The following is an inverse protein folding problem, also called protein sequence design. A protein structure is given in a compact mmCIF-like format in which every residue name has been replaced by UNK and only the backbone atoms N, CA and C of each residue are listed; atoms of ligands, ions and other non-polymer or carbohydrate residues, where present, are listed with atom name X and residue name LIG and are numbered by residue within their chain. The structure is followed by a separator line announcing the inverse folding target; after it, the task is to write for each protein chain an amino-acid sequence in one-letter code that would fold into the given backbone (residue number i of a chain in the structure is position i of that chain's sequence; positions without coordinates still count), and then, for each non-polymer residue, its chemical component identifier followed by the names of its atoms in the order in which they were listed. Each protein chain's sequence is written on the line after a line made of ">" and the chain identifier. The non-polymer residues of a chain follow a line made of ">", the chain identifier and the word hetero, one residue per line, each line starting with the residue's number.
data_IF_690308791499
#
_entry.id   IF_690308791499
#
_cell.length_a   1.000
_cell.length_b   1.000
_cell.length_c   1.000
_cell.angle_alpha   90.00
_cell.angle_beta   90.00
_cell.angle_gamma   90.00
#
_symmetry.space_group_name_H-M   'P 1'
#
loop_
_entity.id
_entity.type
_entity.pdbx_description
1 polymer ?
#
# COMPACT_ATOMS: atom_id res chain seq x y z
N UNK A 1 -48.75 -19.26 51.09
CA UNK A 1 -47.09 -18.84 50.88
C UNK A 1 -46.52 -19.61 49.22
N UNK A 2 -46.52 -18.19 48.65
CA UNK A 2 -45.66 -18.30 47.10
C UNK A 2 -44.89 -17.28 46.61
N UNK A 3 -43.93 -17.01 46.73
CA UNK A 3 -42.90 -16.04 46.37
C UNK A 3 -42.97 -15.89 44.63
N UNK A 4 -43.48 -14.83 44.40
CA UNK A 4 -42.99 -14.41 42.75
C UNK A 4 -41.79 -13.45 42.86
N UNK A 5 -40.90 -13.98 41.87
CA UNK A 5 -39.34 -13.40 41.34
C UNK A 5 -39.86 -12.58 40.30
N UNK A 6 -39.64 -11.20 41.00
CA UNK A 6 -39.46 -10.79 38.92
C UNK A 6 -38.41 -10.57 38.29
N UNK A 7 -38.72 -11.40 37.31
CA UNK A 7 -37.40 -10.83 35.99
C UNK A 7 -38.15 -9.07 35.95
N UNK A 8 -36.65 -9.30 35.58
CA UNK A 8 -35.84 -7.46 35.39
C UNK A 8 -35.96 -7.42 33.38
N UNK A 9 -36.34 -6.88 32.47
CA UNK A 9 -36.58 -7.31 31.20
C UNK A 9 -35.90 -6.26 30.96
N UNK A 10 -34.49 -6.45 30.67
CA UNK A 10 -33.42 -5.38 30.27
C UNK A 10 -33.90 -5.31 28.34
N UNK A 11 -34.66 -3.98 28.38
CA UNK A 11 -35.02 -3.85 26.89
C UNK A 11 -33.75 -3.49 26.24
N UNK A 12 -32.99 -4.07 25.24
CA UNK A 12 -31.86 -4.11 24.22
C UNK A 12 -32.54 -2.97 23.06
N UNK A 13 -31.90 -1.65 23.23
CA UNK A 13 -32.35 -0.81 22.51
C UNK A 13 -31.89 -1.19 21.14
N UNK A 14 -32.37 -0.85 19.43
CA UNK A 14 -31.68 -1.00 18.50
C UNK A 14 -31.04 0.32 17.85
N UNK A 15 -29.67 -0.03 17.40
CA UNK A 15 -28.98 0.82 17.38
C UNK A 15 -29.28 2.01 16.26
N UNK A 16 -30.47 2.07 15.59
CA UNK A 16 -30.77 3.23 15.07
C UNK A 16 -31.45 4.25 15.63
N UNK A 17 -31.79 3.69 16.88
CA UNK A 17 -32.96 5.05 18.29
C UNK A 17 -31.58 5.83 18.46
N UNK A 18 -30.59 5.34 18.72
CA UNK A 18 -29.32 6.48 19.54
C UNK A 18 -28.29 7.59 18.74
N UNK A 19 -29.13 7.37 17.57
CA UNK A 19 -28.31 8.66 16.67
C UNK A 19 -28.36 9.81 17.20
N UNK A 20 -29.56 10.27 17.82
CA UNK A 20 -30.43 11.80 17.67
C UNK A 20 -30.10 12.56 19.28
N UNK A 21 -29.62 11.47 20.20
CA UNK A 21 -29.40 11.77 21.74
C UNK A 21 -28.70 12.85 21.76
N UNK A 22 -28.53 13.67 22.86
CA UNK A 22 -27.49 14.31 23.38
C UNK A 22 -26.37 13.74 24.35
N UNK A 23 -25.63 14.50 24.21
CA UNK A 23 -24.52 13.99 25.44
C UNK A 23 -24.77 13.50 26.88
N UNK A 24 -25.57 14.06 27.20
CA UNK A 24 -25.90 14.41 28.75
C UNK A 24 -27.41 13.33 28.75
N UNK A 25 -27.87 13.10 27.80
CA UNK A 25 -28.91 11.88 27.57
C UNK A 25 -27.91 10.65 27.27
N UNK A 26 -27.06 10.41 26.50
CA UNK A 26 -26.31 8.91 26.65
C UNK A 26 -25.64 9.27 28.03
N UNK A 27 -25.16 9.91 28.22
CA UNK A 27 -24.61 9.80 30.22
C UNK A 27 -25.72 8.89 30.69
N UNK A 28 -27.30 9.22 31.08
CA UNK A 28 -28.04 8.57 31.36
C UNK A 28 -28.36 7.47 31.39
N UNK A 29 -28.05 7.06 30.45
CA UNK A 29 -28.12 5.57 29.70
C UNK A 29 -27.20 4.73 29.66
N UNK A 30 -25.95 5.01 29.91
CA UNK A 30 -24.59 3.96 30.35
C UNK A 30 -23.82 3.83 28.72
N UNK A 31 -24.56 4.15 28.00
CA UNK A 31 -24.09 4.37 26.41
C UNK A 31 -22.34 5.02 26.22
N UNK A 32 -21.38 4.13 26.86
CA UNK A 32 -19.94 4.69 26.47
C UNK A 32 -19.73 5.10 25.09
N UNK A 33 -19.21 5.80 24.80
CA UNK A 33 -19.18 6.26 23.60
C UNK A 33 -17.46 5.61 23.70
N UNK A 34 -17.19 4.27 23.24
CA UNK A 34 -15.75 3.84 22.88
C UNK A 34 -15.81 4.55 21.63
N UNK A 35 -14.79 6.02 22.08
CA UNK A 35 -14.15 6.20 20.64
C UNK A 35 -12.75 5.01 20.44
N UNK A 36 -13.07 4.75 19.32
CA UNK A 36 -12.30 3.77 18.38
C UNK A 36 -10.94 4.14 18.85
N UNK A 37 -9.91 3.62 19.72
CA UNK A 37 -8.50 4.06 19.98
C UNK A 37 -8.34 3.48 18.33
N UNK A 38 -7.52 4.00 17.37
CA UNK A 38 -7.12 3.29 16.62
C UNK A 38 -5.82 2.89 17.06
N UNK A 39 -5.58 1.55 17.34
CA UNK A 39 -4.45 0.83 17.36
C UNK A 39 -3.48 1.36 16.50
N UNK A 40 -2.32 2.28 17.49
CA UNK A 40 -1.02 2.84 16.50
C UNK A 40 -0.13 1.59 16.27
N UNK A 41 -0.50 0.90 14.67
CA UNK A 41 0.70 0.37 15.19
C UNK A 41 1.64 0.91 14.78
N UNK A 42 3.13 0.55 15.63
CA UNK A 42 4.44 1.42 15.88
C UNK A 42 5.05 0.17 14.48
N UNK A 43 5.44 0.42 13.43
CA UNK A 43 5.91 0.41 12.34
C UNK A 43 7.62 0.94 12.66
N UNK A 44 8.69 -0.42 12.62
CA UNK A 44 10.01 0.43 13.34
C UNK A 44 10.77 0.74 11.56
N UNK A 45 10.54 2.01 11.30
CA UNK A 45 11.03 2.66 10.62
C UNK A 45 11.91 3.82 10.32
N UNK A 46 12.84 4.20 9.74
CA UNK A 46 13.86 5.72 9.98
C UNK A 46 13.17 6.83 10.32
N UNK A 47 12.17 6.66 8.97
CA UNK A 47 11.21 7.85 8.95
C UNK A 47 9.80 7.72 8.13
N UNK A 48 8.61 8.08 8.91
CA UNK A 48 7.76 7.59 9.19
C UNK A 48 7.07 8.53 7.76
N UNK A 49 7.44 9.62 7.18
CA UNK A 49 7.15 10.30 6.40
C UNK A 49 7.69 9.77 4.99
N UNK A 50 9.18 9.20 4.75
CA UNK A 50 9.45 8.85 4.15
C UNK A 50 9.54 7.30 3.86
N UNK A 51 8.13 6.52 4.45
CA UNK A 51 8.57 5.39 4.54
C UNK A 51 6.75 4.68 4.10
N UNK A 52 6.50 3.63 3.40
CA UNK A 52 5.03 3.17 3.20
C UNK A 52 4.77 1.64 4.02
N UNK A 53 3.55 1.27 4.08
CA UNK A 53 2.85 0.32 4.37
C UNK A 53 1.98 -0.08 3.09
N UNK A 54 2.33 -0.90 2.30
CA UNK A 54 1.75 -1.43 0.98
C UNK A 54 0.92 -3.34 1.64
N UNK A 55 -0.51 -3.17 1.90
CA UNK A 55 -1.25 -4.10 2.48
C UNK A 55 -1.39 -5.24 0.66
N UNK A 56 -1.17 -6.31 0.95
CA UNK A 56 -1.40 -7.74 0.23
C UNK A 56 -1.98 -8.51 0.91
N UNK A 57 -2.83 -9.43 -0.13
CA UNK A 57 -3.55 -10.35 0.77
C UNK A 57 -3.46 -11.60 2.01
N UNK A 58 -2.03 -11.36 1.59
CA UNK A 58 -1.08 -12.24 2.54
C UNK A 58 -0.80 -11.66 4.03
N UNK A 59 -0.37 -10.09 3.99
CA UNK A 59 0.58 -9.67 4.55
C UNK A 59 0.82 -7.86 4.18
N UNK A 60 1.63 -7.26 5.52
CA UNK A 60 2.07 -6.14 5.31
C UNK A 60 3.77 -5.81 4.70
N UNK A 61 4.04 -5.33 3.63
CA UNK A 61 4.94 -4.81 2.86
C UNK A 61 5.48 -3.32 3.28
N UNK A 62 6.78 -3.33 4.01
CA UNK A 62 7.46 -2.00 4.62
C UNK A 62 8.33 -1.37 3.69
N UNK A 63 8.28 -0.13 2.90
CA UNK A 63 9.03 0.24 2.14
C UNK A 63 9.47 1.37 2.78
N UNK A 64 11.27 1.49 2.53
CA UNK A 64 11.59 2.97 2.93
C UNK A 64 12.01 3.66 1.53
N UNK A 65 11.86 5.11 1.87
CA UNK A 65 11.96 5.47 0.09
C UNK A 65 13.26 6.11 0.43
N UNK A 66 13.79 6.76 -1.06
CA UNK A 66 14.87 7.88 -1.14
C UNK A 66 14.75 8.84 -1.75
N UNK A 67 14.21 10.27 -0.47
CA UNK A 67 13.87 11.07 -1.44
C UNK A 67 15.20 11.66 -1.60
N UNK A 68 16.78 11.29 -1.07
CA UNK A 68 17.94 12.00 -1.33
C UNK A 68 18.35 11.42 -3.48
N UNK A 69 17.78 10.62 -3.05
CA UNK A 69 18.45 9.76 -4.46
C UNK A 69 17.34 10.10 -5.83
N UNK A 70 15.98 10.54 -5.27
CA UNK A 70 14.93 10.42 -6.53
C UNK A 70 14.14 11.07 -5.54
N UNK A 71 14.20 12.69 -5.51
CA UNK A 71 13.60 13.38 -4.69
C UNK A 71 11.88 14.19 -5.53
N UNK A 72 11.89 13.56 -6.95
CA UNK A 72 10.42 13.84 -7.42
C UNK A 72 9.82 12.61 -7.57
N UNK A 73 10.60 11.41 -7.94
CA UNK A 73 9.66 10.70 -7.76
C UNK A 73 8.97 10.14 -6.21
N UNK A 74 10.09 10.27 -5.56
CA UNK A 74 9.67 10.14 -3.62
C UNK A 74 8.21 10.99 -3.59
N UNK A 75 8.30 12.29 -4.04
CA UNK A 75 7.22 13.00 -3.77
C UNK A 75 6.10 12.62 -4.82
N UNK A 76 6.03 12.41 -5.88
CA UNK A 76 4.94 11.70 -6.72
C UNK A 76 5.00 10.90 -5.89
N UNK A 77 5.22 9.38 -5.24
CA UNK A 77 4.84 8.33 -5.24
C UNK A 77 3.82 8.51 -3.79
N UNK A 78 4.32 9.61 -2.68
CA UNK A 78 3.84 9.92 -2.17
C UNK A 78 2.56 10.44 -2.44
N UNK A 79 2.28 11.62 -3.28
CA UNK A 79 1.14 12.61 -3.95
C UNK A 79 0.00 11.08 -4.64
N UNK A 80 0.99 10.37 -5.16
CA UNK A 80 -0.56 9.38 -5.77
C UNK A 80 -0.92 8.65 -4.54
N UNK A 81 0.44 8.33 -3.18
CA UNK A 81 -0.53 7.31 -2.21
C UNK A 81 -1.18 7.72 -1.34
N UNK A 82 -1.29 9.17 -1.33
CA UNK A 82 -2.77 10.05 -0.28
C UNK A 82 -3.56 10.15 -0.72
N UNK A 83 -3.56 10.14 -2.40
CA UNK A 83 -5.12 10.18 -3.41
C UNK A 83 -5.28 8.91 -3.69
N UNK A 84 -5.11 7.84 -2.67
CA UNK A 84 -5.34 6.73 -3.23
C UNK A 84 -5.34 6.01 -4.25
N UNK A 85 -4.09 6.43 -5.12
CA UNK A 85 -3.98 5.82 -6.75
C UNK A 85 -3.46 4.61 -7.06
N UNK A 86 -2.94 4.37 -5.69
CA UNK A 86 -2.87 2.81 -6.16
C UNK A 86 -3.64 1.67 -5.58
N UNK A 87 -4.70 2.02 -4.88
CA UNK A 87 -5.28 0.97 -4.15
C UNK A 87 -6.31 -0.11 -4.99
N UNK A 88 -6.16 -1.54 -5.37
CA UNK A 88 -6.81 -1.67 -5.94
C UNK A 88 -5.90 -2.17 -7.22
N UNK A 89 -5.07 -1.53 -7.54
CA UNK A 89 -4.26 -1.61 -8.61
C UNK A 89 -3.40 -3.36 -8.59
N UNK A 90 -3.39 -3.60 -9.83
CA UNK A 90 -3.11 -4.90 -10.21
C UNK A 90 -1.42 -4.93 -10.21
N UNK A 91 -1.07 -5.97 -9.98
CA UNK A 91 0.44 -6.86 -10.73
C UNK A 91 0.29 -7.43 -11.55
N UNK A 92 0.33 -6.53 -13.08
CA UNK A 92 -0.28 -6.87 -13.88
C UNK A 92 0.96 -7.79 -15.51
N UNK A 93 2.38 -7.59 -14.07
CA UNK A 93 3.11 -8.33 -15.16
C UNK A 93 3.90 -8.90 -13.77
N UNK A 94 4.60 -10.13 -13.84
CA UNK A 94 5.03 -10.67 -12.86
C UNK A 94 6.23 -11.49 -13.22
N UNK A 95 7.74 -11.24 -13.49
CA UNK A 95 8.24 -12.50 -13.65
C UNK A 95 9.19 -12.87 -13.04
N UNK A 96 9.08 -14.43 -12.17
CA UNK A 96 9.90 -15.08 -11.48
C UNK A 96 11.15 -15.03 -11.65
N UNK A 97 12.23 -14.61 -10.52
CA UNK A 97 13.13 -14.37 -9.86
C UNK A 97 13.98 -13.16 -10.81
N UNK A 98 12.99 -12.51 -11.55
CA UNK A 98 13.65 -10.76 -11.92
C UNK A 98 12.33 -10.03 -11.07
N UNK A 99 11.47 -9.91 -11.07
CA UNK A 99 10.55 -8.80 -10.72
C UNK A 99 8.65 -8.74 -10.73
N UNK A 100 8.38 -8.10 -9.66
CA UNK A 100 6.69 -7.93 -9.82
C UNK A 100 6.33 -6.05 -9.62
N UNK A 101 5.85 -5.99 -11.49
CA UNK A 101 5.59 -4.53 -11.99
C UNK A 101 3.95 -4.27 -11.27
N UNK A 102 3.60 -2.98 -11.05
CA UNK A 102 2.11 -2.69 -10.40
C UNK A 102 2.31 -1.00 -11.07
N UNK A 103 1.18 -0.69 -10.74
CA UNK A 103 1.24 0.85 -10.67
C UNK A 103 0.53 1.39 -12.05
N UNK A 104 -0.33 0.43 -13.45
CA UNK A 104 -0.74 0.80 -14.04
C UNK A 104 -2.50 1.05 -13.73
N UNK A 105 -2.81 1.81 -13.75
CA UNK A 105 -4.62 2.03 -13.38
C UNK A 105 -5.28 1.25 -14.54
N UNK A 106 -4.92 0.74 -15.81
CA UNK A 106 -5.43 0.06 -16.55
C UNK A 106 -5.73 -1.61 -16.46
N UNK A 107 -4.17 -1.64 -15.44
CA UNK A 107 -3.81 -3.09 -15.58
C UNK A 107 -3.13 -4.04 -16.83
N UNK A 108 -2.68 -3.04 -17.60
CA UNK A 108 -2.32 -3.73 -19.10
C UNK A 108 -0.90 -2.99 -19.11
N UNK A 109 -0.35 -2.81 -19.03
CA UNK A 109 0.92 -1.92 -18.43
C UNK A 109 1.27 -0.53 -19.64
N UNK A 110 0.17 -0.34 -19.94
CA UNK A 110 0.10 1.32 -20.74
C UNK A 110 -0.67 2.44 -19.90
N UNK A 111 -1.41 2.49 -19.03
CA UNK A 111 -1.79 3.07 -18.33
C UNK A 111 -0.94 4.15 -17.11
N UNK A 112 -1.45 5.25 -17.12
CA UNK A 112 -0.05 5.91 -16.13
C UNK A 112 -1.03 7.00 -15.24
N UNK A 113 -0.84 7.79 -14.37
CA UNK A 113 -1.43 8.73 -13.90
C UNK A 113 -1.50 10.25 -14.24
N UNK A 114 -0.97 10.14 -15.90
CA UNK A 114 -1.24 11.38 -16.38
C UNK A 114 0.23 12.54 -16.40
N UNK A 115 1.27 12.20 -15.63
CA UNK A 115 2.44 13.04 -15.44
C UNK A 115 3.64 12.36 -15.45
N UNK A 116 4.55 12.68 -16.09
CA UNK A 116 5.49 12.03 -16.30
C UNK A 116 6.83 12.67 -15.71
N UNK A 117 7.94 11.97 -15.59
CA UNK A 117 9.12 11.84 -14.37
C UNK A 117 10.05 12.22 -15.19
N UNK A 118 11.34 12.92 -15.18
CA UNK A 118 12.32 13.31 -15.65
C UNK A 118 13.22 12.07 -14.61
N UNK A 119 14.18 11.02 -16.03
CA UNK A 119 14.85 10.01 -14.92
C UNK A 119 15.69 11.16 -13.91
N UNK A 120 15.71 10.05 -12.73
CA UNK A 120 16.86 10.25 -11.42
C UNK A 120 17.42 9.08 -11.35
N UNK A 121 18.30 8.75 -12.47
CA UNK A 121 19.00 7.51 -12.13
C UNK A 121 19.97 7.70 -11.43
N UNK A 122 20.07 7.09 -10.01
CA UNK A 122 21.14 7.17 -9.58
C UNK A 122 22.31 5.46 -9.24
N UNK A 123 23.04 5.53 -8.06
CA UNK A 123 24.08 4.43 -7.94
C UNK A 123 24.04 2.87 -7.05
N UNK A 124 22.66 3.16 -6.73
CA UNK A 124 22.03 2.44 -5.68
C UNK A 124 21.79 1.13 -6.98
N UNK A 125 22.10 0.14 -6.51
CA UNK A 125 22.11 -1.59 -7.21
C UNK A 125 20.94 -1.87 -7.15
N UNK A 126 20.06 -2.58 -8.47
CA UNK A 126 19.04 -3.48 -8.36
C UNK A 126 19.32 -4.86 -7.74
N UNK A 127 19.29 -4.87 -6.51
CA UNK A 127 18.93 -6.05 -5.56
C UNK A 127 17.70 -6.24 -5.18
N UNK A 128 17.94 -7.32 -4.32
CA UNK A 128 16.05 -7.92 -3.68
C UNK A 128 15.87 -7.72 -3.21
N UNK A 129 14.18 -6.67 -3.24
CA UNK A 129 13.56 -5.90 -2.36
C UNK A 129 13.66 -4.49 -3.31
N UNK A 130 14.76 -4.23 -3.66
CA UNK A 130 14.56 -2.91 -4.03
C UNK A 130 13.49 -2.66 -5.18
N UNK A 131 12.80 -1.17 -5.21
CA UNK A 131 11.88 -0.24 -5.72
C UNK A 131 12.37 0.25 -6.55
N UNK A 132 12.09 0.35 -8.01
CA UNK A 132 12.60 0.83 -8.84
C UNK A 132 11.18 1.47 -10.02
N UNK A 133 11.51 2.53 -10.83
CA UNK A 133 10.49 3.12 -11.56
C UNK A 133 10.04 2.50 -12.90
N UNK A 134 9.21 2.07 -13.33
CA UNK A 134 9.32 1.47 -14.89
C UNK A 134 8.88 2.86 -15.76
N UNK A 135 9.40 2.64 -17.10
CA UNK A 135 9.33 3.42 -17.66
C UNK A 135 9.38 2.86 -19.09
N UNK A 136 8.81 3.62 -21.00
CA UNK A 136 8.95 3.01 -21.67
C UNK A 136 10.39 3.49 -22.13
N UNK A 137 10.78 3.57 -23.58
CA UNK A 137 12.10 3.42 -24.04
C UNK A 137 12.56 4.80 -23.82
N UNK A 138 11.77 5.65 -23.86
CA UNK A 138 12.44 7.43 -23.38
C UNK A 138 12.66 7.41 -21.42
N UNK A 139 13.81 7.68 -21.25
CA UNK A 139 14.02 7.71 -20.19
C UNK A 139 13.34 8.49 -19.09
N UNK A 140 12.69 9.91 -19.91
CA UNK A 140 11.75 10.78 -18.81
C UNK A 140 10.26 10.41 -19.28
N UNK A 141 10.18 9.05 -19.23
CA UNK A 141 8.74 8.99 -19.82
C UNK A 141 8.20 8.12 -17.96
N UNK A 142 8.63 7.74 -17.53
CA UNK A 142 8.16 7.29 -16.33
C UNK A 142 7.05 7.98 -15.62
N UNK A 143 6.11 7.29 -14.87
CA UNK A 143 4.68 8.34 -14.08
C UNK A 143 4.06 7.90 -13.47
N UNK A 144 3.52 6.36 -12.66
CA UNK A 144 3.31 5.75 -11.84
C UNK A 144 3.63 4.31 -11.50
N UNK A 145 4.04 3.66 -12.80
CA UNK A 145 4.17 2.21 -12.47
C UNK A 145 5.64 1.63 -11.94
N UNK A 146 5.75 0.92 -11.12
CA UNK A 146 6.94 0.85 -10.69
C UNK A 146 7.32 -0.73 -10.53
N UNK A 147 8.27 -1.29 -9.70
CA UNK A 147 8.35 -2.76 -9.81
C UNK A 147 9.52 -2.92 -8.44
N UNK A 148 9.36 -4.21 -8.16
CA UNK A 148 10.20 -4.25 -6.62
C UNK A 148 10.85 -5.47 -7.90
N UNK A 149 12.04 -5.71 -7.11
CA UNK A 149 13.20 -6.77 -7.48
C UNK A 149 12.76 -7.94 -6.85
N UNK A 150 12.93 -8.93 -7.59
CA UNK A 150 13.23 -10.64 -6.51
C UNK A 150 14.04 -10.69 -6.59
N UNK A 151 15.08 -10.82 -7.25
CA UNK A 151 16.64 -10.94 -7.12
C UNK A 151 17.59 -10.17 -7.33
N UNK A 152 18.47 -9.69 -7.81
CA UNK A 152 19.76 -8.88 -8.16
C UNK A 152 19.85 -8.79 -9.76
N UNK A 153 19.79 -7.62 -10.03
CA UNK A 153 19.42 -7.18 -11.43
C UNK A 153 20.20 -6.10 -12.24
N UNK A 154 21.56 -6.35 -11.87
CA UNK A 154 22.84 -5.26 -12.47
C UNK A 154 22.10 -4.88 -14.12
N UNK A 155 21.98 -5.83 -14.45
CA UNK A 155 21.23 -4.85 -16.29
C UNK A 155 20.38 -3.66 -16.04
N UNK A 156 19.99 -3.71 -15.09
CA UNK A 156 18.69 -2.59 -14.51
C UNK A 156 19.62 -1.15 -14.56
N UNK A 157 21.09 -1.60 -13.81
CA UNK A 157 21.32 -0.68 -13.10
C UNK A 157 22.21 0.87 -13.62
N UNK A 158 21.44 2.16 -12.87
CA UNK A 158 22.17 3.05 -14.11
C UNK A 158 20.97 3.85 -15.31
N UNK A 159 20.04 2.96 -14.98
CA UNK A 159 19.29 2.55 -16.38
C UNK A 159 17.45 3.21 -16.18
N UNK A 160 17.24 2.77 -15.07
CA UNK A 160 16.08 2.90 -14.11
C UNK A 160 16.11 4.05 -12.90
N UNK A 161 15.17 4.53 -11.89
CA UNK A 161 15.37 5.26 -10.59
C UNK A 161 14.90 4.27 -9.39
N UNK A 162 16.04 3.86 -9.15
CA UNK A 162 15.80 3.57 -7.30
C UNK A 162 15.16 4.63 -6.77
N UNK A 163 14.37 4.22 -6.37
CA UNK A 163 13.37 5.25 -5.36
C UNK A 163 13.21 4.53 -4.02
N UNK A 164 13.39 3.53 -3.59
CA UNK A 164 13.00 2.93 -2.35
C UNK A 164 13.27 1.42 -2.29
N UNK A 165 13.07 1.05 -0.92
CA UNK A 165 13.52 -0.59 -0.60
C UNK A 165 12.34 -1.14 0.38
N UNK A 166 12.39 -2.55 0.16
CA UNK A 166 11.54 -3.30 1.06
C UNK A 166 12.48 -3.83 2.22
N UNK A 167 11.85 -3.16 3.56
CA UNK A 167 12.92 -3.79 4.67
C UNK A 167 12.09 -4.61 5.75
N UNK A 168 10.55 -4.86 5.14
CA UNK A 168 10.05 -6.25 5.94
C UNK A 168 8.75 -6.22 5.45
N UNK A 169 8.78 -7.79 4.92
CA UNK A 169 7.07 -8.55 3.87
C UNK A 169 7.77 -8.78 2.86
N UNK A 170 8.96 -8.91 2.32
CA UNK A 170 9.40 -9.81 1.70
C UNK A 170 8.91 -10.92 0.75
N UNK A 171 8.67 -11.78 1.93
CA UNK A 171 7.97 -12.80 1.80
C UNK A 171 6.42 -12.72 0.92
N UNK A 172 6.00 -11.84 1.38
CA UNK A 172 4.37 -11.28 0.82
C UNK A 172 4.42 -10.92 -0.78
N UNK A 173 5.63 -10.60 -0.89
CA UNK A 173 5.82 -9.86 -2.76
C UNK A 173 6.37 -11.36 -3.26
N UNK A 174 7.08 -12.19 -2.71
CA UNK A 174 7.37 -13.52 -3.05
C UNK A 174 6.09 -14.11 -3.32
N UNK A 175 4.79 -14.42 -2.80
CA UNK A 175 3.68 -14.92 -2.93
C UNK A 175 2.80 -13.58 -4.33
N UNK A 176 2.98 -13.14 -4.36
CA UNK A 176 2.36 -12.68 -6.06
C UNK A 176 2.42 -13.22 -6.96
N UNK A 177 1.42 -13.61 -7.34
CA UNK A 177 1.02 -14.65 -8.79
C UNK A 177 2.04 -14.28 -9.71
N UNK A 178 3.02 -15.22 -9.94
CA UNK A 178 3.59 -15.15 -11.12
C UNK A 178 2.48 -15.26 -12.84
N UNK A 179 3.71 -14.09 -13.96
CA UNK A 179 2.75 -14.45 -14.96
C UNK A 179 3.04 -15.38 -15.90
N UNK A 180 2.42 -16.04 -17.19
CA UNK A 180 2.88 -16.85 -17.37
C UNK A 180 3.53 -16.72 -18.49
N UNK A 181 4.58 -17.24 -19.78
CA UNK A 181 5.41 -17.18 -20.89
C UNK A 181 6.49 -15.43 -20.72
N UNK A 182 6.78 -15.36 -21.67
CA UNK A 182 8.30 -14.82 -21.72
C UNK A 182 7.61 -13.24 -21.29
N UNK A 183 6.59 -12.85 -21.83
CA UNK A 183 6.42 -11.44 -20.67
C UNK A 183 6.05 -10.83 -19.47
N UNK A 184 5.47 -12.43 -18.56
CA UNK A 184 5.17 -12.01 -17.42
C UNK A 184 3.83 -11.46 -17.01
N UNK A 185 3.09 -11.56 -17.75
CA UNK A 185 1.55 -10.96 -18.18
C UNK A 185 0.89 -11.67 -17.09
N UNK A 186 0.03 -11.30 -16.22
CA UNK A 186 -0.98 -12.07 -15.09
C UNK A 186 -2.56 -11.85 -15.41
N UNK A 187 -2.50 -13.51 -15.40
CA UNK A 187 -4.46 -13.72 -15.87
C UNK A 187 -4.79 -13.54 -14.52
N UNK A 188 -5.91 -13.33 -14.07
CA UNK A 188 -6.06 -12.79 -12.55
C UNK A 188 -5.11 -12.43 -11.68
N UNK A 189 -4.73 -11.20 -11.76
CA UNK A 189 -3.44 -11.06 -10.80
C UNK A 189 -4.03 -10.62 -9.53
N UNK A 190 -2.36 -10.99 -8.95
CA UNK A 190 -3.48 -10.06 -7.19
C UNK A 190 -3.31 -8.94 -7.56
N UNK A 191 -3.55 -7.91 -6.05
CA UNK A 191 -4.16 -6.52 -6.35
C UNK A 191 -3.41 -5.65 -5.32
N UNK A 192 -2.99 -4.54 -4.92
CA UNK A 192 -2.49 -3.69 -4.05
C UNK A 192 -4.07 -3.53 -3.24
N UNK A 193 -4.64 -4.11 -2.02
CA UNK A 193 -5.23 -3.58 -0.98
C UNK A 193 -5.31 -2.35 -0.71
N UNK A 194 -4.36 -1.95 -0.31
CA UNK A 194 -4.39 -0.27 -0.12
C UNK A 194 -2.49 -0.04 0.35
N UNK A 195 -2.18 1.32 0.19
CA UNK A 195 -0.94 1.89 0.17
C UNK A 195 -1.10 3.08 0.77
N UNK A 196 -0.30 2.86 2.06
CA UNK A 196 -0.59 4.50 2.86
C UNK A 196 1.10 4.55 3.65
N UNK A 197 1.45 6.34 3.65
CA UNK A 197 2.30 6.87 4.06
C UNK A 197 2.22 6.59 5.90
N UNK A 198 3.08 6.26 6.00
CA UNK A 198 3.45 5.45 7.79
C UNK A 198 3.20 6.70 8.40
N UNK A 199 3.46 7.52 8.46
CA UNK A 199 2.90 9.54 9.12
C UNK A 199 1.30 9.62 8.74
N UNK A 200 0.93 8.96 8.01
CA UNK A 200 -0.31 9.61 7.80
C UNK A 200 -1.52 8.64 8.77
N UNK A 201 -0.65 7.68 9.33
CA UNK A 201 -1.80 6.71 9.99
C UNK A 201 -1.37 6.82 11.83
#
# INVERSE_FOLDING_TARGET
>A
MSNVLGKSETKSLKKSETKNLTVEEKKKIGVSETRGKKMKHSYNVKDAENALVMKLKDGEVIIEMFPDEAPNHVARIKELVRQGFYNGLKFHRVIEGFMAQTGCPLGTGTGGSGKKLKAEFNKIPHKRGIVSMARAMNPDSADSQFFICYADCPHLDGQYTVWGQVVSGMEFVDNIKKGGGFNGMVYQPDEIISIDVIADL
#
